data_IF_357595357115
#
_entry.id   IF_357595357115
#
_cell.length_a   1.000
_cell.length_b   1.000
_cell.length_c   1.000
_cell.angle_alpha   90.00
_cell.angle_beta   90.00
_cell.angle_gamma   90.00
#
_symmetry.space_group_name_H-M   'P 1'
#
loop_
_entity.id
_entity.type
_entity.pdbx_description
1 polymer ?
#
# COMPACT_ATOMS: atom_id res chain seq x y z
N UNK A 1 19.60 17.98 -25.92
CA UNK A 1 19.76 17.13 -25.08
C UNK A 1 18.09 16.30 -24.39
N UNK A 2 18.93 15.20 -24.53
CA UNK A 2 17.59 14.20 -24.75
C UNK A 2 17.99 13.89 -23.62
N UNK A 3 16.42 13.60 -22.51
CA UNK A 3 16.44 13.30 -21.37
C UNK A 3 16.65 11.55 -21.41
N UNK A 4 17.41 11.33 -19.88
CA UNK A 4 18.10 9.93 -20.12
C UNK A 4 16.89 9.31 -19.59
N UNK A 5 15.81 8.21 -20.44
CA UNK A 5 14.69 7.79 -19.55
C UNK A 5 15.31 6.99 -18.27
N UNK A 6 14.53 7.11 -17.23
CA UNK A 6 15.10 6.23 -15.68
C UNK A 6 14.41 4.72 -16.27
N UNK A 7 15.82 4.30 -16.56
CA UNK A 7 15.39 2.43 -16.78
C UNK A 7 14.21 1.77 -15.15
N UNK A 8 13.24 1.05 -16.27
CA UNK A 8 11.87 0.64 -15.71
C UNK A 8 12.91 -0.10 -14.54
N UNK A 9 11.99 0.28 -13.72
CA UNK A 9 11.89 -0.53 -12.20
C UNK A 9 11.98 -2.11 -12.24
N UNK A 10 12.61 -2.95 -12.23
CA UNK A 10 12.52 -4.05 -12.47
C UNK A 10 11.59 -5.44 -11.16
N UNK A 11 10.54 -5.53 -11.14
CA UNK A 11 9.87 -6.05 -10.32
C UNK A 11 10.58 -7.37 -9.44
N UNK A 12 10.55 -7.30 -8.22
CA UNK A 12 11.36 -8.73 -7.25
C UNK A 12 10.17 -9.79 -7.42
N UNK A 13 11.22 -10.52 -7.65
CA UNK A 13 10.95 -12.30 -8.31
C UNK A 13 9.92 -12.82 -7.10
N UNK A 14 9.57 -12.21 -5.20
CA UNK A 14 9.28 -12.32 -4.37
C UNK A 14 7.66 -11.93 -4.41
N UNK A 15 7.73 -10.45 -5.67
CA UNK A 15 6.26 -9.86 -5.78
C UNK A 15 5.84 -10.69 -7.16
N UNK A 16 6.51 -11.15 -7.51
CA UNK A 16 5.41 -12.02 -8.81
C UNK A 16 5.38 -13.45 -8.51
N UNK A 17 5.89 -14.13 -7.53
CA UNK A 17 5.19 -15.14 -6.76
C UNK A 17 4.14 -15.05 -5.92
N UNK A 18 4.49 -13.99 -5.11
CA UNK A 18 2.86 -13.69 -4.67
C UNK A 18 1.92 -13.53 -5.80
N UNK A 19 1.71 -12.96 -6.71
CA UNK A 19 0.88 -12.87 -7.68
C UNK A 19 0.33 -14.45 -8.19
N UNK A 20 1.48 -14.94 -8.74
CA UNK A 20 1.10 -15.91 -9.56
C UNK A 20 0.82 -17.24 -8.42
N UNK A 21 1.42 -17.29 -7.42
CA UNK A 21 1.13 -18.56 -6.49
C UNK A 21 0.26 -18.60 -5.13
N UNK A 22 0.35 -16.98 -4.51
CA UNK A 22 -0.47 -16.66 -3.70
C UNK A 22 -1.48 -16.51 -3.94
N UNK A 23 -1.98 -16.13 -4.87
CA UNK A 23 -3.27 -15.61 -5.48
C UNK A 23 -4.04 -13.65 -5.28
N UNK A 24 -2.52 -13.35 -5.14
CA UNK A 24 -2.49 -11.45 -5.26
C UNK A 24 -2.48 -11.10 -6.68
N UNK A 25 -3.68 -10.38 -6.47
CA UNK A 25 -3.71 -9.39 -8.15
C UNK A 25 -2.57 -8.59 -8.24
N UNK A 26 -1.84 -8.27 -9.53
CA UNK A 26 -1.13 -6.94 -9.79
C UNK A 26 -2.83 -5.89 -10.12
N UNK A 27 -2.48 -4.98 -10.01
CA UNK A 27 -3.15 -3.72 -9.62
C UNK A 27 -2.57 -2.82 -10.74
N UNK A 28 -3.11 -2.11 -11.25
CA UNK A 28 -3.04 -1.18 -12.78
C UNK A 28 -4.27 0.43 -12.41
N UNK A 29 -4.23 0.98 -13.26
CA UNK A 29 -5.10 2.35 -12.92
C UNK A 29 -6.49 2.00 -12.86
N UNK A 30 -6.84 1.20 -14.07
CA UNK A 30 -8.11 0.70 -14.81
C UNK A 30 -8.62 -0.57 -13.38
N UNK A 31 -7.95 -1.12 -13.10
CA UNK A 31 -8.13 -2.54 -12.18
C UNK A 31 -8.38 -1.87 -10.27
N UNK A 32 -7.83 -0.90 -10.22
CA UNK A 32 -7.98 -0.39 -9.02
C UNK A 32 -8.65 -0.30 -7.76
N UNK A 33 -9.74 0.54 -8.83
CA UNK A 33 -10.67 1.08 -8.34
C UNK A 33 -12.01 -0.54 -7.72
N UNK A 34 -12.16 -0.99 -8.74
CA UNK A 34 -12.61 -2.00 -9.10
C UNK A 34 -12.60 -3.01 -7.91
N UNK A 35 -11.17 -2.83 -7.62
CA UNK A 35 -10.55 -3.82 -6.59
C UNK A 35 -10.84 -3.92 -5.14
N UNK A 36 -10.94 -2.61 -5.02
CA UNK A 36 -11.16 -1.40 -4.00
C UNK A 36 -12.35 -1.90 -3.48
N UNK A 37 -13.26 -1.62 -4.47
CA UNK A 37 -14.74 -1.48 -4.44
C UNK A 37 -15.49 -3.15 -3.84
N UNK A 38 -14.82 -4.10 -4.16
CA UNK A 38 -15.00 -5.18 -4.40
C UNK A 38 -15.41 -5.93 -2.87
N UNK A 39 -16.49 -6.50 -2.28
CA UNK A 39 -16.29 -6.91 -1.09
C UNK A 39 -15.73 -7.48 -0.73
N UNK A 40 -15.93 -7.86 1.29
CA UNK A 40 -14.82 -8.18 1.81
C UNK A 40 -13.61 -7.66 2.01
N UNK A 41 -12.50 -8.21 2.62
CA UNK A 41 -11.46 -7.82 3.13
C UNK A 41 -10.55 -8.04 2.10
N UNK A 42 -9.50 -6.78 2.23
CA UNK A 42 -8.66 -6.26 1.03
C UNK A 42 -7.60 -6.07 1.86
N UNK A 43 -6.57 -6.21 1.49
CA UNK A 43 -5.09 -5.39 2.10
C UNK A 43 -4.40 -5.21 0.28
N UNK A 44 -4.09 -4.12 0.55
CA UNK A 44 -3.24 -3.11 -0.49
C UNK A 44 -2.01 -3.53 -0.02
N UNK A 45 -0.81 -3.70 -0.92
CA UNK A 45 0.38 -3.73 -0.84
C UNK A 45 0.98 -2.79 -1.44
N UNK A 46 1.40 -1.63 -0.73
CA UNK A 46 2.11 -0.71 -2.10
C UNK A 46 3.55 -0.83 -1.74
N UNK A 47 4.05 -1.27 -2.97
CA UNK A 47 5.36 -1.90 -3.53
C UNK A 47 6.41 -0.36 -3.67
N UNK A 48 7.55 -0.89 -3.27
CA UNK A 48 8.80 0.73 -3.76
C UNK A 48 9.61 -0.20 -4.65
N UNK A 49 10.40 1.11 -5.24
CA UNK A 49 11.74 0.56 -5.98
C UNK A 49 12.89 -0.61 -5.25
N UNK A 50 13.46 -1.81 -5.56
CA UNK A 50 13.40 -2.52 -4.22
C UNK A 50 15.35 -2.57 -4.11
N UNK A 51 15.65 -1.31 -5.00
CA UNK A 51 17.21 -0.86 -5.16
C UNK A 51 16.94 -0.06 -4.16
N UNK A 52 15.92 1.21 -3.65
CA UNK A 52 15.56 1.76 -2.68
C UNK A 52 15.46 0.92 -1.34
N UNK A 53 14.60 0.06 -1.11
CA UNK A 53 14.00 -0.76 -0.19
C UNK A 53 13.90 -2.27 -0.12
N UNK A 54 14.77 -2.84 0.23
CA UNK A 54 15.00 -4.20 0.44
C UNK A 54 13.60 -4.60 1.32
N UNK A 55 13.37 -4.51 2.20
CA UNK A 55 12.13 -4.44 2.71
C UNK A 55 10.99 -5.20 1.98
N UNK A 56 10.66 -4.63 0.89
CA UNK A 56 9.48 -4.61 -0.05
C UNK A 56 9.59 -6.12 -0.75
N UNK A 57 10.55 -7.18 -0.98
CA UNK A 57 10.75 -8.38 -1.06
C UNK A 57 10.28 -9.48 -0.14
N UNK A 58 10.77 -8.79 1.48
CA UNK A 58 10.94 -9.31 2.83
C UNK A 58 9.20 -9.21 3.09
N UNK A 59 8.24 -7.91 2.69
CA UNK A 59 7.26 -7.96 3.12
C UNK A 59 6.33 -8.94 2.14
N UNK A 60 6.80 -9.09 0.89
CA UNK A 60 6.01 -10.18 -0.15
C UNK A 60 5.90 -11.55 0.54
N UNK A 61 6.86 -12.10 0.90
CA UNK A 61 7.00 -13.45 1.48
C UNK A 61 6.03 -13.47 3.11
N UNK A 62 6.64 -12.05 3.74
CA UNK A 62 5.24 -11.95 5.07
C UNK A 62 3.62 -12.33 4.92
N UNK A 63 3.33 -11.73 3.73
CA UNK A 63 1.90 -11.18 3.90
C UNK A 63 1.12 -12.25 3.31
N UNK A 64 1.43 -13.79 2.71
CA UNK A 64 0.59 -14.51 2.62
C UNK A 64 0.58 -15.75 4.11
N UNK A 65 1.52 -15.38 5.08
CA UNK A 65 1.67 -15.59 5.98
C UNK A 65 0.75 -14.77 7.33
N UNK A 66 0.55 -13.69 7.20
CA UNK A 66 -0.27 -12.66 7.39
C UNK A 66 -2.04 -13.33 7.45
N UNK A 67 -2.27 -13.58 6.09
CA UNK A 67 -3.13 -13.44 5.32
C UNK A 67 -3.66 -14.93 6.53
N UNK A 68 -3.05 -15.94 7.00
CA UNK A 68 -2.99 -17.48 7.08
C UNK A 68 -3.08 -17.22 8.18
N UNK A 69 -2.48 -16.60 9.03
CA UNK A 69 -2.90 -16.46 11.06
C UNK A 69 -3.85 -15.40 11.32
N UNK A 70 -4.35 -14.79 10.25
CA UNK A 70 -5.37 -13.33 10.92
C UNK A 70 -6.79 -13.97 11.07
N UNK A 71 -7.41 -13.07 11.69
CA UNK A 71 -8.66 -13.72 12.49
C UNK A 71 -9.89 -13.24 11.06
N UNK A 72 -9.56 -12.69 9.59
CA UNK A 72 -10.53 -12.54 8.58
C UNK A 72 -9.51 -13.13 7.99
N UNK A 73 -9.82 -13.81 6.84
CA UNK A 73 -9.25 -13.82 5.20
C UNK A 73 -9.34 -12.28 4.36
N UNK A 74 -8.62 -12.17 3.45
CA UNK A 74 -8.55 -11.08 2.74
C UNK A 74 -7.82 -11.58 1.47
N UNK A 75 -8.06 -10.48 0.77
CA UNK A 75 -7.58 -10.63 -0.86
C UNK A 75 -6.34 -9.79 -0.96
N UNK A 76 -5.59 -9.70 -1.64
CA UNK A 76 -4.28 -9.08 -2.04
C UNK A 76 -3.91 -8.22 -3.08
N UNK A 77 -4.08 -6.89 -3.34
CA UNK A 77 -3.57 -6.06 -4.15
C UNK A 77 -2.44 -5.58 -4.32
N UNK A 78 -1.54 -5.84 -5.32
CA UNK A 78 -0.13 -5.17 -5.12
C UNK A 78 -0.35 -4.05 -6.28
N UNK A 79 0.74 -3.23 -5.65
CA UNK A 79 0.51 -2.07 -6.30
C UNK A 79 1.81 -1.84 -7.07
N UNK A 80 1.97 -1.81 -8.13
CA UNK A 80 3.46 -1.75 -8.81
C UNK A 80 4.22 0.16 -8.42
N UNK A 81 5.23 0.19 -8.20
CA UNK A 81 5.49 1.27 -7.77
C UNK A 81 5.24 2.63 -8.55
N UNK A 82 5.06 2.90 -9.73
CA UNK A 82 4.17 4.17 -10.20
C UNK A 82 2.92 4.23 -9.82
N UNK A 83 2.31 3.28 -9.64
CA UNK A 83 1.04 2.99 -9.00
C UNK A 83 0.87 3.41 -6.95
N UNK A 84 1.81 3.20 -6.60
CA UNK A 84 2.05 3.12 -5.30
C UNK A 84 2.37 4.20 -4.91
N UNK A 85 3.25 4.84 -5.34
CA UNK A 85 3.52 6.62 -5.57
C UNK A 85 2.20 7.69 -5.68
N UNK A 86 1.46 6.90 -6.64
CA UNK A 86 0.49 7.95 -7.09
C UNK A 86 -0.25 8.13 -6.52
N UNK A 87 -0.75 6.77 -5.87
CA UNK A 87 -1.86 7.37 -4.47
C UNK A 87 -1.76 7.20 -3.02
N UNK A 88 -0.02 6.77 -3.02
CA UNK A 88 0.23 6.90 -1.47
C UNK A 88 -0.54 7.76 -0.43
N UNK A 89 -0.47 9.22 -1.25
CA UNK A 89 -0.93 10.22 -0.66
C UNK A 89 -2.20 10.50 0.20
N UNK A 90 -3.70 9.78 -1.15
CA UNK A 90 -4.21 9.59 -0.66
C UNK A 90 -4.68 8.56 0.16
N UNK A 91 -3.74 7.95 0.25
CA UNK A 91 -4.21 6.44 1.33
C UNK A 91 -3.30 6.30 2.66
N UNK A 92 -2.81 7.61 3.10
CA UNK A 92 -2.20 7.93 3.96
C UNK A 92 -1.16 7.51 4.15
N UNK A 93 -0.44 7.09 3.51
CA UNK A 93 1.06 6.15 3.50
C UNK A 93 2.44 6.99 3.51
N UNK A 94 3.05 6.78 4.30
CA UNK A 94 4.06 7.91 4.54
C UNK A 94 5.61 7.08 4.98
N UNK A 95 5.81 5.60 4.84
CA UNK A 95 6.81 5.11 5.00
C UNK A 95 6.67 3.94 4.03
N UNK A 96 7.34 3.81 3.55
CA UNK A 96 7.60 2.24 2.66
C UNK A 96 7.86 1.27 3.60
N UNK A 97 7.94 -0.64 3.16
CA UNK A 97 6.75 -0.96 2.57
C UNK A 97 5.85 -0.73 3.45
N UNK A 98 4.26 -0.53 3.14
CA UNK A 98 3.11 0.05 3.39
C UNK A 98 1.74 -1.24 2.93
N UNK A 99 1.17 -1.57 3.91
CA UNK A 99 -0.05 -2.35 3.56
C UNK A 99 -0.96 -1.30 4.26
N UNK A 100 -2.14 -1.23 3.45
CA UNK A 100 -3.46 -0.46 3.64
C UNK A 100 -4.90 -1.79 3.66
N UNK A 101 -5.21 -1.70 4.76
CA UNK A 101 -6.47 -2.74 4.83
C UNK A 101 -7.99 -1.98 4.47
N UNK A 102 -8.40 -2.33 4.24
CA UNK A 102 -9.58 -1.85 3.37
C UNK A 102 -11.00 -2.76 3.39
N UNK A 103 -12.25 -2.73 4.00
CA UNK A 103 -13.16 -3.87 3.75
C UNK A 103 -14.67 -2.91 2.87
N UNK A 104 -14.88 -3.11 1.68
CA UNK A 104 -15.96 -3.13 0.78
C UNK A 104 -15.58 -1.98 0.47
N UNK A 105 -14.52 -1.20 -0.03
CA UNK A 105 -14.20 0.47 0.10
C UNK A 105 -13.75 1.26 0.99
N UNK A 106 -14.22 0.70 2.33
CA UNK A 106 -14.03 1.45 3.56
C UNK A 106 -12.85 1.15 3.88
N UNK A 107 -11.70 2.60 4.51
CA UNK A 107 -10.26 2.38 4.85
C UNK A 107 -10.68 2.26 6.61
N UNK A 108 -9.92 0.53 6.38
CA UNK A 108 -9.79 0.67 8.29
C UNK A 108 -8.47 0.45 8.86
N UNK A 109 -7.29 1.43 8.02
CA UNK A 109 -6.05 1.45 8.83
C UNK A 109 -5.13 0.96 7.95
N UNK A 110 -3.64 1.91 8.05
CA UNK A 110 -2.28 0.87 7.70
C UNK A 110 -1.32 0.40 8.45
N UNK A 111 -0.40 -0.19 8.26
CA UNK A 111 0.67 -0.79 8.86
C UNK A 111 1.83 -0.35 8.08
N UNK A 112 2.63 0.36 8.17
CA UNK A 112 3.99 1.11 7.25
C UNK A 112 4.93 0.55 8.04
N UNK A 113 6.23 0.33 7.42
CA UNK A 113 7.51 -0.49 7.69
C UNK A 113 7.09 -1.91 8.60
N UNK A 114 8.64 -2.67 8.02
CA UNK A 114 8.54 -3.78 8.81
C UNK A 114 8.59 -3.74 10.08
N UNK A 115 7.77 -4.54 10.71
CA UNK A 115 8.17 -5.46 12.37
C UNK A 115 8.37 -6.28 12.75
N UNK A 116 8.55 -6.45 14.17
CA UNK A 116 8.47 -8.05 14.25
C UNK A 116 7.11 -8.69 14.07
N UNK A 117 7.05 -10.26 14.22
CA UNK A 117 6.27 -10.95 13.57
C UNK A 117 5.28 -10.80 14.23
N UNK A 118 4.72 -10.86 15.83
CA UNK A 118 3.94 -10.75 16.88
C UNK A 118 3.33 -9.67 16.90
N UNK A 119 3.81 -8.40 17.00
CA UNK A 119 3.60 -6.92 16.67
C UNK A 119 2.33 -6.66 15.68
N UNK A 120 3.14 -7.44 14.16
CA UNK A 120 2.46 -7.19 12.72
C UNK A 120 1.02 -7.99 12.79
N UNK A 121 1.16 -9.41 12.90
CA UNK A 121 0.00 -10.01 13.37
C UNK A 121 -1.20 -9.40 14.30
N UNK A 122 -0.81 -8.75 15.41
CA UNK A 122 -1.62 -8.09 16.48
C UNK A 122 -2.35 -6.88 15.66
N UNK A 123 -1.32 -6.15 15.00
CA UNK A 123 -1.46 -4.83 14.37
C UNK A 123 -3.04 -5.34 13.09
N UNK A 124 -2.41 -6.05 12.44
CA UNK A 124 -3.23 -6.74 11.29
C UNK A 124 -4.55 -6.88 11.81
N UNK A 125 -4.61 -7.93 13.19
CA UNK A 125 -5.92 -8.30 13.79
C UNK A 125 -7.19 -7.24 14.14
N UNK A 126 -6.72 -6.48 14.45
CA UNK A 126 -7.09 -5.30 15.43
C UNK A 126 -7.42 -4.64 14.32
N UNK A 127 -6.85 -4.32 12.73
CA UNK A 127 -7.64 -3.25 11.96
C UNK A 127 -8.57 -4.16 11.25
N UNK A 128 -8.62 -6.00 11.21
CA UNK A 128 -9.25 -6.49 10.94
C UNK A 128 -10.72 -7.01 11.24
N UNK A 129 -10.29 -6.65 12.56
CA UNK A 129 -11.94 -6.66 13.73
C UNK A 129 -12.21 -5.00 13.83
N UNK A 130 -11.96 -4.45 13.43
CA UNK A 130 -12.37 -2.85 13.38
C UNK A 130 -13.40 -2.25 12.38
N UNK A 131 -13.86 -1.24 13.05
CA UNK A 131 -15.08 -1.00 12.03
C UNK A 131 -14.52 -0.41 10.94
N UNK A 132 -14.95 0.00 10.06
CA UNK A 132 -14.28 1.22 8.51
C UNK A 132 -14.27 2.50 9.10
N UNK A 133 -13.39 3.47 8.87
CA UNK A 133 -13.71 4.61 9.38
C UNK A 133 -12.99 5.28 7.64
N UNK A 134 -12.81 6.82 8.15
CA UNK A 134 -13.20 7.97 6.91
C UNK A 134 -11.45 7.92 6.76
N UNK A 135 -10.68 7.71 5.52
CA UNK A 135 -9.45 8.79 5.48
C UNK A 135 -8.97 9.43 6.13
N UNK A 136 -7.87 9.65 6.65
CA UNK A 136 -7.20 10.73 7.56
C UNK A 136 -7.09 12.52 6.34
N UNK A 137 -7.65 13.12 6.72
CA UNK A 137 -7.65 14.31 5.90
C UNK A 137 -6.16 14.43 5.18
N UNK A 138 -6.66 14.81 3.72
CA UNK A 138 -5.30 15.49 3.10
C UNK A 138 -4.39 16.69 3.54
N UNK A 139 -3.40 16.70 4.20
CA UNK A 139 -2.63 17.77 4.67
C UNK A 139 -2.24 18.50 3.27
N UNK A 140 -3.51 19.81 2.71
CA UNK A 140 -2.57 20.35 2.08
C UNK A 140 -1.75 21.56 2.45
N UNK A 141 -0.32 21.26 2.20
CA UNK A 141 0.43 22.40 2.54
C UNK A 141 -0.40 23.66 1.77
N UNK A 142 -1.09 25.20 2.79
CA UNK A 142 -1.18 26.10 2.82
C UNK A 142 0.00 26.31 2.23
N UNK A 143 0.41 26.53 0.43
CA UNK A 143 1.72 27.89 0.17
C UNK A 143 0.96 29.26 1.09
N UNK A 144 1.84 29.55 1.75
CA UNK A 144 1.08 31.18 2.27
C UNK A 144 1.64 32.01 1.27
N UNK A 145 0.40 32.92 0.94
CA UNK A 145 0.30 33.56 0.23
C UNK A 145 1.54 34.67 0.57
N UNK A 146 2.18 35.43 0.23
CA UNK A 146 3.44 36.41 0.00
C UNK A 146 2.29 37.61 0.22
N UNK A 147 2.36 38.58 1.09
CA UNK A 147 2.10 39.51 1.29
C UNK A 147 2.74 40.14 0.64
N UNK A 148 1.87 41.67 -0.65
CA UNK A 148 2.11 42.43 -1.28
C UNK A 148 2.23 43.51 -0.17
N UNK A 149 3.66 43.92 -0.10
CA UNK A 149 4.23 45.20 -0.16
C UNK A 149 3.70 46.34 -0.77
N UNK A 150 2.91 47.03 -0.31
CA UNK A 150 2.54 48.48 -1.16
C UNK A 150 3.73 49.26 -1.04
N UNK A 151 3.97 49.96 -1.90
CA UNK A 151 5.17 50.95 -2.01
C UNK A 151 4.14 51.76 -2.38
#
# INVERSE_FOLDING_TARGET
MTPLARPAIAEPPLVTRLVEQEGAVRLDEEGFEAFVASPGEAVLFFTADPARFREVADLAVILPEIRAAAVRTFRIGVLPPALADAKAATWGVRRWPALVFLRAGGWLGNIEALRDWSEYLSLANALLAAETRPLPPKVIPVAAAGTPSCA
#
